data_IF_510096580985
#
_entry.id   IF_510096580985
#
_cell.length_a   1.000
_cell.length_b   1.000
_cell.length_c   1.000
_cell.angle_alpha   90.00
_cell.angle_beta   90.00
_cell.angle_gamma   90.00
#
_symmetry.space_group_name_H-M   'P 1'
#
loop_
_entity.id
_entity.type
_entity.pdbx_description
1 polymer ?
#
# COMPACT_ATOMS: atom_id res chain seq x y z
N UNK A 1 -4.09 4.75 -9.48
CA UNK A 1 -5.23 5.73 -10.43
C UNK A 1 -5.08 7.34 -9.86
N UNK A 2 -3.68 7.63 -8.66
CA UNK A 2 -3.87 8.94 -8.94
C UNK A 2 -2.32 9.66 -10.04
N UNK A 3 -1.65 8.72 -10.46
CA UNK A 3 -0.64 9.61 -11.33
C UNK A 3 -1.37 9.26 -12.70
N UNK A 4 -2.36 8.33 -12.52
CA UNK A 4 -3.21 8.24 -14.12
C UNK A 4 -4.08 9.54 -14.33
N UNK A 5 -4.88 10.22 -13.19
CA UNK A 5 -5.65 11.14 -13.49
C UNK A 5 -4.22 12.56 -13.44
N UNK A 6 -3.17 12.22 -13.06
CA UNK A 6 -2.13 13.67 -13.24
C UNK A 6 -2.22 13.36 -15.12
N UNK A 7 -1.93 12.22 -15.89
CA UNK A 7 -1.76 12.13 -17.11
C UNK A 7 -2.54 12.86 -17.77
N UNK A 8 -3.88 12.40 -17.16
CA UNK A 8 -5.26 13.12 -17.54
C UNK A 8 -5.59 14.53 -17.70
N UNK A 9 -4.72 15.16 -16.72
CA UNK A 9 -5.32 16.35 -15.92
C UNK A 9 -4.37 16.98 -16.01
N UNK A 10 -3.47 17.00 -16.01
CA UNK A 10 -1.98 17.86 -15.82
C UNK A 10 -1.29 17.96 -14.13
N UNK A 11 -2.79 18.20 -13.31
CA UNK A 11 -2.40 18.45 -11.81
C UNK A 11 -2.93 16.66 -10.94
N UNK A 12 -2.41 17.07 -9.58
CA UNK A 12 -2.55 15.95 -8.75
C UNK A 12 -3.23 16.47 -7.64
N UNK A 13 -4.96 16.85 -8.06
CA UNK A 13 -5.93 17.10 -7.29
C UNK A 13 -6.63 16.76 -6.23
N UNK A 14 -5.82 14.99 -5.88
CA UNK A 14 -6.57 14.53 -4.82
C UNK A 14 -5.22 14.66 -3.28
N UNK A 15 -6.06 14.55 -2.58
CA UNK A 15 -5.08 13.70 -1.29
C UNK A 15 -5.62 12.31 -1.47
N UNK A 16 -3.87 11.62 -1.11
CA UNK A 16 -3.70 10.31 -1.44
C UNK A 16 -4.04 9.81 -0.02
N UNK A 17 -4.64 8.79 0.60
CA UNK A 17 -4.56 8.30 2.12
C UNK A 17 -4.29 7.09 2.09
N UNK A 18 -3.21 6.34 2.56
CA UNK A 18 -2.93 5.21 2.92
C UNK A 18 -3.20 5.00 4.60
N UNK A 19 -3.50 3.82 3.66
CA UNK A 19 -4.10 2.94 5.27
C UNK A 19 -3.09 1.36 5.99
N UNK A 20 -2.33 1.81 6.65
CA UNK A 20 -1.47 1.06 7.06
C UNK A 20 -0.80 -0.18 5.56
N UNK A 21 -0.42 0.89 4.89
CA UNK A 21 -0.19 -0.04 3.29
C UNK A 21 0.90 -0.46 3.40
N UNK A 22 1.03 -1.53 2.85
CA UNK A 22 2.63 -2.70 2.64
C UNK A 22 3.46 -2.14 2.14
N UNK A 23 5.04 -2.18 2.05
CA UNK A 23 5.69 -2.31 1.07
C UNK A 23 5.36 -2.51 -0.05
N UNK A 24 5.57 -2.65 -1.33
CA UNK A 24 6.08 -3.08 -2.77
C UNK A 24 7.49 -3.91 -2.34
N UNK A 25 7.82 -4.86 -2.09
CA UNK A 25 9.08 -5.43 -2.54
C UNK A 25 9.45 -5.97 -3.64
N UNK A 26 9.84 -5.34 -4.48
CA UNK A 26 10.39 -5.52 -5.66
C UNK A 26 11.02 -7.27 -6.31
N UNK A 27 10.85 -7.88 -6.79
CA UNK A 27 11.02 -9.39 -7.11
C UNK A 27 12.07 -9.58 -8.37
N UNK A 28 12.57 -8.95 -7.63
CA UNK A 28 14.60 -9.38 -8.85
C UNK A 28 15.66 -10.59 -7.91
N UNK A 29 14.95 -10.67 -6.88
CA UNK A 29 16.26 -12.01 -6.50
C UNK A 29 15.31 -13.34 -5.79
N UNK A 30 16.41 -14.12 -5.86
CA UNK A 30 16.03 -15.56 -4.68
C UNK A 30 15.41 -15.76 -3.96
N UNK A 31 15.25 -14.43 -2.92
CA UNK A 31 14.34 -14.27 -2.10
C UNK A 31 12.59 -14.84 -2.59
N UNK A 32 12.11 -14.47 -3.57
CA UNK A 32 10.64 -14.72 -3.85
C UNK A 32 10.62 -16.22 -4.63
N UNK A 33 11.57 -16.90 -4.30
CA UNK A 33 11.48 -18.51 -5.05
C UNK A 33 11.21 -18.86 -3.58
N UNK A 34 12.38 -18.65 -2.49
CA UNK A 34 11.78 -19.04 -1.37
C UNK A 34 10.27 -18.32 -0.84
N UNK A 35 9.96 -17.62 -0.73
CA UNK A 35 8.50 -17.14 -0.28
C UNK A 35 7.93 -17.63 -1.34
N UNK A 36 7.68 -17.74 -2.53
CA UNK A 36 6.72 -18.12 -3.27
C UNK A 36 6.33 -19.71 -3.12
N UNK A 37 8.03 -20.66 -2.54
CA UNK A 37 7.76 -21.70 -2.39
C UNK A 37 7.24 -21.82 -0.98
N UNK A 38 6.83 -20.85 0.16
CA UNK A 38 6.65 -20.71 1.40
C UNK A 38 5.06 -20.91 0.90
N UNK A 39 4.47 -19.91 0.52
CA UNK A 39 3.37 -19.75 0.27
C UNK A 39 2.63 -20.79 -0.76
N UNK A 40 3.59 -21.50 -1.50
CA UNK A 40 2.71 -22.50 -2.52
C UNK A 40 2.70 -24.13 -1.58
N UNK A 41 3.64 -23.75 -0.74
CA UNK A 41 3.49 -24.93 0.49
C UNK A 41 2.48 -24.91 1.90
N UNK A 42 2.06 -23.25 2.04
CA UNK A 42 1.32 -22.89 2.65
C UNK A 42 -0.16 -23.09 2.14
N UNK A 43 -0.33 -22.89 0.82
CA UNK A 43 -1.14 -23.47 -0.06
C UNK A 43 -1.49 -24.53 -0.22
N UNK A 44 -0.44 -25.89 0.00
CA UNK A 44 -0.46 -27.17 0.02
C UNK A 44 -0.96 -27.76 1.32
N UNK A 45 -0.73 -27.08 2.13
CA UNK A 45 -1.19 -27.67 3.36
C UNK A 45 -2.32 -27.24 3.99
N UNK A 46 -3.25 -25.97 3.21
CA UNK A 46 -4.23 -25.47 3.07
C UNK A 46 -5.81 -26.56 2.23
N UNK A 47 -5.00 -26.95 1.11
CA UNK A 47 -5.94 -27.64 -0.19
C UNK A 47 -5.60 -28.93 -0.31
N UNK A 48 -4.66 -29.25 -0.28
CA UNK A 48 -4.00 -30.32 -0.46
C UNK A 48 -3.34 -30.87 -1.51
N UNK A 49 -2.49 -31.66 -1.81
CA UNK A 49 -1.26 -32.39 -2.96
C UNK A 49 -2.24 -32.64 -4.08
N UNK A 50 -3.34 -32.71 -3.95
CA UNK A 50 -4.33 -32.95 -5.07
C UNK A 50 -4.59 -31.70 -6.00
N UNK A 51 -4.72 -31.07 -5.52
CA UNK A 51 -4.72 -29.37 -5.86
C UNK A 51 -3.75 -28.67 -6.19
N UNK A 52 -1.96 -29.33 -5.85
CA UNK A 52 -1.30 -28.34 -6.66
C UNK A 52 -1.14 -28.00 -7.93
N UNK A 53 -1.97 -28.19 -8.93
CA UNK A 53 -1.66 -27.80 -10.14
C UNK A 53 -2.56 -26.52 -9.70
N UNK A 54 -3.09 -26.57 -9.81
CA UNK A 54 -4.35 -25.38 -9.46
C UNK A 54 -3.79 -24.32 -8.44
N UNK A 55 -3.13 -24.49 -7.53
CA UNK A 55 -2.34 -23.49 -7.00
C UNK A 55 -0.77 -23.33 -7.47
N UNK A 56 -0.39 -23.86 -8.32
CA UNK A 56 0.88 -23.59 -9.08
C UNK A 56 -0.13 -22.74 -10.09
N UNK A 57 -1.04 -23.02 -10.83
CA UNK A 57 -1.74 -22.25 -11.81
C UNK A 57 -2.14 -20.88 -11.27
N UNK A 58 -2.93 -20.80 -10.26
CA UNK A 58 -2.73 -19.42 -9.61
C UNK A 58 -1.63 -18.50 -9.39
N UNK A 59 -0.80 -18.98 -8.93
CA UNK A 59 0.98 -17.90 -8.48
C UNK A 59 1.38 -17.94 -10.15
N UNK A 60 1.20 -18.56 -11.03
CA UNK A 60 1.55 -18.08 -12.31
C UNK A 60 0.94 -17.08 -12.90
N UNK A 61 -0.46 -17.26 -12.72
CA UNK A 61 -1.15 -16.05 -13.29
C UNK A 61 -0.98 -14.98 -12.57
N UNK A 62 -0.74 -14.64 -11.34
CA UNK A 62 0.04 -13.33 -11.07
C UNK A 62 1.38 -12.95 -10.68
N UNK A 63 2.32 -13.87 -10.77
CA UNK A 63 3.23 -13.70 -10.96
C UNK A 63 3.93 -12.45 -11.96
N UNK A 64 3.40 -12.56 -13.27
CA UNK A 64 3.79 -11.53 -14.34
C UNK A 64 2.95 -10.10 -13.95
N UNK A 65 2.37 -10.43 -12.92
CA UNK A 65 1.68 -8.92 -12.45
C UNK A 65 2.70 -8.51 -11.01
N UNK A 66 3.26 -9.07 -10.57
CA UNK A 66 4.04 -9.03 -9.16
C UNK A 66 5.35 -8.52 -10.36
N UNK A 67 5.24 -8.88 -11.76
CA UNK A 67 6.93 -8.30 -12.14
C UNK A 67 7.37 -6.48 -11.85
N UNK A 68 8.21 -6.20 -10.74
CA UNK A 68 8.44 -5.06 -11.08
C UNK A 68 8.41 -3.89 -12.18
N UNK A 69 7.17 -2.95 -11.75
CA UNK A 69 7.02 -1.99 -13.03
C UNK A 69 8.77 -1.55 -12.92
N UNK A 70 9.47 -1.58 -14.08
CA UNK A 70 10.78 -0.99 -14.37
C UNK A 70 10.75 0.52 -13.46
N UNK A 71 9.67 1.72 -13.65
CA UNK A 71 9.44 2.69 -12.54
C UNK A 71 8.62 3.05 -11.97
N UNK A 72 8.34 2.54 -10.36
CA UNK A 72 7.36 3.37 -9.62
C UNK A 72 6.81 4.50 -9.81
N UNK A 73 5.70 4.99 -10.32
CA UNK A 73 5.38 6.22 -10.32
C UNK A 73 5.39 7.23 -8.89
N UNK A 74 6.45 8.32 -8.98
CA UNK A 74 6.48 9.02 -7.87
C UNK A 74 4.81 10.33 -8.01
N UNK A 75 4.43 10.16 -6.65
CA UNK A 75 3.56 10.95 -6.65
C UNK A 75 3.60 12.66 -5.91
N UNK A 76 4.04 13.32 -6.51
CA UNK A 76 4.07 14.92 -5.71
C UNK A 76 2.89 14.81 -5.21
N UNK A 77 1.49 14.89 -5.14
CA UNK A 77 0.59 15.58 -4.17
C UNK A 77 0.61 15.12 -2.66
N UNK A 78 -0.27 15.87 -1.99
CA UNK A 78 -0.51 15.43 -0.52
C UNK A 78 -0.76 14.03 0.09
N UNK A 79 -0.07 13.71 0.94
CA UNK A 79 -0.25 12.20 1.08
C UNK A 79 -0.09 12.07 2.83
N UNK A 80 -1.08 11.12 2.90
CA UNK A 80 -1.03 10.95 4.48
C UNK A 80 -1.67 9.42 4.85
N UNK A 81 -0.42 8.80 5.36
CA UNK A 81 -0.38 7.54 6.38
C UNK A 81 -0.88 7.05 7.07
N UNK A 82 -1.33 6.42 7.77
CA UNK A 82 -1.26 5.68 9.02
C UNK A 82 -0.67 3.97 8.79
N UNK A 83 0.19 4.15 10.07
CA UNK A 83 1.09 3.19 9.73
C UNK A 83 0.87 2.36 11.44
N UNK A 84 0.87 0.87 11.23
CA UNK A 84 1.33 0.41 12.23
C UNK A 84 2.75 0.07 12.45
N UNK A 85 2.71 -0.42 14.38
CA UNK A 85 4.32 -0.71 13.94
C UNK A 85 4.36 -2.06 13.31
N UNK A 86 3.85 -2.84 13.02
CA UNK A 86 4.20 -3.91 12.06
C UNK A 86 4.49 -3.29 10.42
N UNK A 87 3.54 -2.54 10.41
CA UNK A 87 3.81 -1.79 8.45
C UNK A 87 5.49 -1.42 9.03
N UNK A 88 5.40 -0.38 9.67
CA UNK A 88 7.12 0.22 10.29
C UNK A 88 7.96 -0.88 10.25
N UNK A 89 8.28 -1.73 11.21
CA UNK A 89 8.71 -2.94 11.18
C UNK A 89 9.64 -3.55 10.20
N UNK A 90 8.84 -3.31 9.23
CA UNK A 90 9.32 -4.17 7.58
C UNK A 90 9.42 -2.96 6.30
N UNK A 91 9.44 -1.51 6.69
CA UNK A 91 9.99 -0.72 6.26
C UNK A 91 9.11 0.18 5.44
N UNK A 92 7.49 0.12 5.75
CA UNK A 92 6.70 0.74 4.92
C UNK A 92 6.75 2.35 5.24
N UNK A 93 7.42 2.54 5.93
CA UNK A 93 7.30 4.19 5.86
C UNK A 93 8.27 4.72 5.17
N UNK A 94 9.21 3.97 4.95
CA UNK A 94 10.05 5.07 3.74
C UNK A 94 10.27 4.16 2.90
N UNK A 95 9.65 3.00 2.35
CA UNK A 95 9.17 3.16 0.64
C UNK A 95 8.40 4.09 0.85
N UNK A 96 6.72 3.78 1.24
CA UNK A 96 6.26 5.23 0.99
C UNK A 96 6.57 6.94 0.77
N UNK A 97 7.74 6.99 1.65
CA UNK A 97 8.15 8.25 1.35
C UNK A 97 8.94 8.35 0.58
N UNK A 98 9.94 7.27 -0.33
CA UNK A 98 10.37 7.45 -1.69
C UNK A 98 9.01 7.25 -2.65
N UNK A 99 8.23 6.93 -2.67
CA UNK A 99 7.67 7.50 -3.47
C UNK A 99 6.24 8.55 -3.83
N UNK A 100 5.82 9.16 -2.08
CA UNK A 100 5.45 9.98 -1.93
C UNK A 100 6.49 11.09 -0.92
N UNK A 101 6.88 12.07 -1.53
CA UNK A 101 7.95 13.17 -0.93
C UNK A 101 6.92 14.00 -0.20
N UNK A 102 5.73 14.28 0.01
CA UNK A 102 4.52 14.99 0.63
C UNK A 102 3.95 14.12 1.54
N UNK A 103 4.82 12.80 2.15
CA UNK A 103 3.72 12.12 2.94
C UNK A 103 4.18 12.85 4.53
N UNK A 104 2.80 12.58 5.19
CA UNK A 104 2.30 13.00 6.65
C UNK A 104 2.40 11.54 6.65
N UNK A 105 3.16 11.15 8.05
CA UNK A 105 2.76 10.01 8.62
C UNK A 105 2.78 9.95 10.15
N UNK A 106 1.45 8.84 10.98
CA UNK A 106 1.38 8.96 11.94
C UNK A 106 0.61 7.37 12.45
N UNK A 107 1.67 7.21 13.55
CA UNK A 107 1.39 5.65 13.95
C UNK A 107 0.21 5.33 14.67
N UNK A 108 -0.22 4.36 14.52
CA UNK A 108 -1.57 3.95 15.28
C UNK A 108 -1.09 3.03 16.36
N UNK A 109 -1.42 2.55 17.60
CA UNK A 109 -0.93 1.77 18.46
C UNK A 109 -2.21 0.97 18.59
N UNK A 110 -1.77 -0.26 17.09
CA UNK A 110 -3.00 -1.41 16.97
C UNK A 110 -1.77 -1.94 15.90
N UNK A 111 -3.20 -3.54 15.96
CA UNK A 111 -2.15 -4.44 14.84
C UNK A 111 -2.78 -4.43 13.63
N UNK A 112 -2.56 -4.61 12.72
CA UNK A 112 -2.71 -4.60 10.94
C UNK A 112 -4.51 -5.04 10.81
N UNK A 113 -4.99 -6.08 11.64
CA UNK A 113 -5.97 -6.65 11.36
C UNK A 113 -7.39 -6.01 12.55
N UNK A 114 -6.43 -5.13 13.02
CA UNK A 114 -7.52 -4.24 14.53
C UNK A 114 -7.99 -3.06 13.67
N UNK A 115 -6.84 -2.62 12.32
CA UNK A 115 -6.96 -0.82 12.03
C UNK A 115 -8.66 -0.51 12.12
N UNK A 116 -9.81 -1.38 11.32
CA UNK A 116 -10.82 -1.00 10.98
C UNK A 116 -11.83 -1.55 12.04
N UNK A 117 -11.41 -1.78 12.64
CA UNK A 117 -12.63 -2.70 13.76
C UNK A 117 -13.11 -1.46 14.59
N UNK A 118 -14.33 -1.84 15.27
CA UNK A 118 -15.32 -0.86 15.38
C UNK A 118 -14.71 0.42 16.61
N UNK A 119 -13.75 0.36 17.18
CA UNK A 119 -12.73 1.14 18.14
C UNK A 119 -11.88 2.08 17.35
N UNK A 120 -11.47 1.35 16.14
CA UNK A 120 -10.20 1.99 15.65
C UNK A 120 -10.86 2.87 14.50
N UNK A 121 -11.82 2.25 13.94
CA UNK A 121 -11.98 3.18 12.63
C UNK A 121 -12.78 4.25 12.99
N UNK A 122 -13.17 4.78 14.06
CA UNK A 122 -13.60 6.10 14.68
C UNK A 122 -12.20 7.12 14.70
N UNK A 123 -11.31 6.25 15.06
CA UNK A 123 -10.11 7.12 15.43
C UNK A 123 -9.67 7.02 14.05
N UNK A 124 -9.58 6.20 13.08
CA UNK A 124 -8.73 6.48 11.76
C UNK A 124 -9.63 7.59 10.87
N UNK A 125 -10.89 7.91 10.94
CA UNK A 125 -12.05 8.54 10.48
C UNK A 125 -11.68 9.80 10.98
N UNK A 126 -11.28 9.82 12.39
CA UNK A 126 -11.13 11.53 12.61
C UNK A 126 -9.60 11.82 12.45
N UNK A 127 -8.96 10.80 12.79
CA UNK A 127 -7.51 11.63 11.90
C UNK A 127 -7.31 12.12 10.28
N UNK A 128 -7.98 11.28 9.27
CA UNK A 128 -7.98 11.51 8.38
C UNK A 128 -9.27 12.86 7.79
N UNK A 129 -10.32 12.91 8.30
CA UNK A 129 -11.03 14.45 8.52
C UNK A 129 -10.49 15.03 9.07
N UNK A 130 -9.26 15.45 9.75
CA UNK A 130 -8.81 16.47 10.67
C UNK A 130 -7.45 16.72 9.44
N UNK A 131 -6.86 15.95 9.23
CA UNK A 131 -5.39 16.16 8.16
C UNK A 131 -6.45 16.61 6.78
N UNK A 132 -7.61 15.91 6.04
CA UNK A 132 -8.29 16.45 5.18
C UNK A 132 -8.41 18.27 5.15
N UNK A 133 -9.11 18.60 6.58
CA UNK A 133 -9.26 20.02 7.09
C UNK A 133 -8.32 21.10 6.84
N UNK A 134 -7.39 19.89 7.18
CA UNK A 134 -5.82 21.24 7.17
C UNK A 134 -5.55 21.63 5.66
N UNK A 135 -5.57 20.34 4.76
CA UNK A 135 -4.61 20.62 3.61
C UNK A 135 -6.01 21.51 2.67
N UNK A 136 -7.22 21.25 2.94
CA UNK A 136 -8.16 22.15 1.77
C UNK A 136 -8.27 23.30 1.15
N UNK A 137 -7.92 24.09 2.57
CA UNK A 137 -7.26 25.66 1.53
C UNK A 137 -5.86 25.22 0.99
N UNK A 138 -5.43 24.54 0.79
CA UNK A 138 -3.93 24.49 0.33
C UNK A 138 -4.35 24.01 -1.39
N UNK A 139 -5.30 23.13 -1.07
CA UNK A 139 -5.88 22.36 -2.35
C UNK A 139 -6.77 23.57 -2.99
N UNK A 140 -7.69 24.28 -2.19
CA UNK A 140 -8.27 25.61 -2.86
C UNK A 140 -7.38 26.32 -3.93
N UNK A 141 -5.81 26.76 -3.28
CA UNK A 141 -5.27 27.70 -3.83
C UNK A 141 -4.43 27.24 -5.00
N UNK A 142 -4.90 25.76 -5.42
CA UNK A 142 -4.01 24.80 -6.75
C UNK A 142 -5.27 25.03 -7.59
N UNK A 143 -6.73 25.42 -7.90
CA UNK A 143 -7.79 25.48 -8.45
C UNK A 143 -8.09 26.66 -9.08
N UNK A 144 -8.79 26.47 -10.47
CA UNK A 144 -8.05 26.35 -11.66
C UNK A 144 -7.17 27.13 -12.13
#
# INVERSE_FOLDING_TARGET
MASLWRLCHGQYPALLVLLDAGTYASTTTSAHEKENEKEINHGLTLFGENQKQLILDHFNKVAPLAREPSHLPIYQGECFCLTTSESVAVGALEWWTALCPGLHSQDLTCSHHALLDDSMIKLVGRLVNEYCCRIAPKMELLGP
#
